data_IF_381942908293
#
_entry.id   IF_381942908293
#
_cell.length_a   1.000
_cell.length_b   1.000
_cell.length_c   1.000
_cell.angle_alpha   90.00
_cell.angle_beta   90.00
_cell.angle_gamma   90.00
#
_symmetry.space_group_name_H-M   'P 1'
#
loop_
_entity.id
_entity.type
_entity.pdbx_description
1 polymer ?
#
# COMPACT_ATOMS: atom_id res chain seq x y z
N UNK A 1 -44.28 -51.50 -7.56
CA UNK A 1 -43.37 -50.75 -8.57
C UNK A 1 -43.46 -48.61 -7.65
N UNK A 2 -43.48 -48.38 -6.74
CA UNK A 2 -43.68 -47.24 -6.21
C UNK A 2 -43.26 -46.70 -5.14
N UNK A 3 -41.74 -47.07 -4.63
CA UNK A 3 -41.31 -46.28 -3.60
C UNK A 3 -39.82 -46.28 -3.51
N UNK A 4 -39.17 -45.76 -4.91
CA UNK A 4 -37.98 -45.26 -4.96
C UNK A 4 -37.67 -43.84 -5.56
N UNK A 5 -38.57 -43.06 -4.73
CA UNK A 5 -38.29 -41.57 -5.44
C UNK A 5 -38.33 -40.54 -4.35
N UNK A 6 -37.63 -40.74 -3.09
CA UNK A 6 -37.73 -40.05 -2.08
C UNK A 6 -36.58 -39.98 -0.66
N UNK A 7 -35.04 -39.98 -1.85
CA UNK A 7 -34.04 -39.96 -0.95
C UNK A 7 -32.91 -38.96 -1.82
N UNK A 8 -33.13 -38.08 -2.62
CA UNK A 8 -32.01 -37.43 -3.97
C UNK A 8 -32.65 -35.36 -3.65
N UNK A 9 -32.60 -34.88 -2.55
CA UNK A 9 -33.23 -33.87 -2.38
C UNK A 9 -32.75 -33.14 -0.90
N UNK A 10 -31.17 -33.95 -0.72
CA UNK A 10 -30.78 -32.76 0.53
C UNK A 10 -29.80 -32.61 0.71
N UNK A 11 -28.68 -31.81 -0.17
CA UNK A 11 -27.11 -31.93 0.24
C UNK A 11 -26.36 -31.14 -1.31
N UNK A 12 -26.79 -30.06 -1.59
CA UNK A 12 -25.42 -29.07 -2.32
C UNK A 12 -26.80 -27.26 -1.83
N UNK A 13 -26.17 -27.01 -0.70
CA UNK A 13 -26.47 -25.67 -0.56
C UNK A 13 -25.45 -25.02 0.51
N UNK A 14 -24.50 -25.35 0.39
CA UNK A 14 -23.11 -24.75 0.66
C UNK A 14 -22.83 -23.30 0.50
N UNK A 15 -23.61 -22.19 0.64
CA UNK A 15 -23.03 -20.89 0.45
C UNK A 15 -21.60 -20.90 0.19
N UNK A 16 -21.17 -20.11 -1.10
CA UNK A 16 -19.73 -19.83 -1.31
C UNK A 16 -19.58 -18.36 -0.55
N UNK A 17 -19.09 -18.53 -0.05
CA UNK A 17 -18.80 -17.03 0.95
C UNK A 17 -17.69 -16.97 -0.14
N UNK A 18 -17.71 -15.48 -0.45
CA UNK A 18 -16.48 -15.14 -0.61
C UNK A 18 -15.27 -14.22 0.04
N UNK A 19 -14.44 -15.27 0.50
CA UNK A 19 -13.55 -15.15 1.61
C UNK A 19 -12.76 -13.67 1.16
N UNK A 20 -13.05 -12.69 1.59
CA UNK A 20 -12.22 -11.59 1.50
C UNK A 20 -10.81 -11.83 2.02
N UNK A 21 -9.95 -12.13 1.53
CA UNK A 21 -8.50 -12.58 1.66
C UNK A 21 -7.97 -11.15 1.67
N UNK A 22 -7.83 -10.82 2.86
CA UNK A 22 -6.77 -9.84 3.49
C UNK A 22 -5.87 -10.36 3.13
N UNK A 23 -5.12 -9.63 2.02
CA UNK A 23 -3.63 -9.43 1.16
C UNK A 23 -2.88 -9.98 2.76
N UNK A 24 -1.94 -10.84 2.74
CA UNK A 24 -1.00 -11.32 3.52
C UNK A 24 -0.25 -10.17 3.65
N UNK A 25 0.33 -9.23 4.25
CA UNK A 25 1.26 -8.33 4.37
C UNK A 25 2.69 -9.34 4.33
N UNK A 26 2.76 -8.79 2.78
CA UNK A 26 3.81 -9.65 2.05
C UNK A 26 5.04 -8.71 2.46
N UNK A 27 6.00 -9.40 3.12
CA UNK A 27 7.81 -8.81 3.32
C UNK A 27 7.98 -8.56 2.00
N UNK A 28 8.01 -7.49 2.05
CA UNK A 28 8.37 -6.63 0.09
C UNK A 28 9.79 -6.68 0.05
N UNK A 29 10.51 -7.03 1.06
CA UNK A 29 11.86 -7.10 1.02
C UNK A 29 12.31 -8.45 1.95
N UNK A 30 12.81 -9.41 1.21
CA UNK A 30 13.28 -11.00 1.85
C UNK A 30 14.68 -10.96 1.42
N UNK A 31 15.59 -10.86 1.79
CA UNK A 31 17.26 -11.27 2.02
C UNK A 31 17.74 -12.79 2.11
N UNK A 32 18.13 -13.35 1.15
CA UNK A 32 18.43 -14.49 0.78
C UNK A 32 19.92 -14.27 -0.04
N UNK A 33 19.82 -14.35 -1.51
CA UNK A 33 21.01 -14.25 -1.84
C UNK A 33 21.45 -13.46 -2.42
N UNK A 34 22.82 -12.51 -2.95
CA UNK A 34 23.16 -11.34 -3.70
C UNK A 34 22.60 -11.29 -4.44
N UNK A 35 22.02 -11.85 -5.46
CA UNK A 35 21.60 -12.08 -6.90
C UNK A 35 20.13 -11.62 -6.81
N UNK A 36 19.49 -12.71 -6.03
CA UNK A 36 17.79 -12.28 -5.47
C UNK A 36 17.74 -10.97 -5.08
N UNK A 37 18.44 -10.54 -3.91
CA UNK A 37 18.28 -9.26 -3.42
C UNK A 37 18.68 -7.87 -4.24
N UNK A 38 19.52 -7.94 -5.21
CA UNK A 38 19.20 -7.01 -6.45
C UNK A 38 17.90 -6.90 -7.31
N UNK A 39 17.49 -8.10 -7.75
CA UNK A 39 16.26 -7.35 -7.97
C UNK A 39 15.22 -7.37 -7.54
N UNK A 40 15.41 -7.49 -6.16
CA UNK A 40 14.25 -6.42 -4.87
C UNK A 40 14.81 -5.63 -4.46
N UNK A 41 15.69 -5.19 -4.92
CA UNK A 41 16.27 -3.79 -4.95
C UNK A 41 15.84 -2.75 -5.89
N UNK A 42 16.01 -3.36 -7.27
CA UNK A 42 16.01 -2.88 -8.35
C UNK A 42 14.36 -2.77 -8.17
N UNK A 43 13.60 -3.61 -8.03
CA UNK A 43 12.01 -3.77 -7.61
C UNK A 43 11.50 -2.44 -6.51
N UNK A 44 12.36 -2.53 -5.60
CA UNK A 44 11.99 -1.61 -4.76
C UNK A 44 11.95 0.19 -5.36
N UNK A 45 13.27 0.45 -5.51
CA UNK A 45 13.57 1.56 -6.43
C UNK A 45 12.75 1.66 -7.85
N UNK A 46 12.33 1.19 -8.32
CA UNK A 46 10.94 0.99 -9.43
C UNK A 46 9.75 1.37 -8.63
N UNK A 47 9.71 0.68 -7.45
CA UNK A 47 8.47 1.26 -6.92
C UNK A 47 8.16 2.49 -6.42
N UNK A 48 9.76 3.61 -5.91
CA UNK A 48 9.65 4.36 -5.42
C UNK A 48 9.49 5.59 -6.31
N UNK A 49 9.11 5.27 -7.53
CA UNK A 49 9.03 6.22 -8.80
C UNK A 49 7.47 7.01 -8.70
N UNK A 50 7.17 8.25 -9.40
CA UNK A 50 6.15 8.66 -9.52
C UNK A 50 5.23 7.77 -9.90
N UNK A 51 3.55 7.90 -9.71
CA UNK A 51 2.44 7.00 -9.85
C UNK A 51 2.68 5.54 -9.52
N UNK A 52 3.86 5.23 -8.90
CA UNK A 52 4.45 4.04 -7.74
C UNK A 52 4.03 3.99 -6.72
N UNK A 53 3.92 2.23 -6.24
CA UNK A 53 3.38 1.85 -4.57
C UNK A 53 3.85 2.98 -3.38
N UNK A 54 5.35 3.30 -3.66
CA UNK A 54 5.59 4.25 -2.90
C UNK A 54 6.22 5.97 -3.06
N UNK A 55 5.37 6.12 -3.99
CA UNK A 55 5.37 7.12 -4.73
C UNK A 55 5.27 8.50 -3.63
N UNK A 56 4.02 8.63 -2.37
CA UNK A 56 4.26 9.46 -1.32
C UNK A 56 5.15 9.40 -0.20
N UNK A 57 6.59 8.13 -0.47
CA UNK A 57 7.79 8.57 0.13
C UNK A 57 8.32 9.99 0.13
N UNK A 58 8.56 10.32 1.31
CA UNK A 58 9.82 11.60 1.57
C UNK A 58 10.99 10.99 1.24
N UNK A 59 11.71 12.23 0.61
CA UNK A 59 13.24 12.31 0.26
C UNK A 59 14.15 11.62 1.69
N UNK A 60 14.17 12.03 2.19
CA UNK A 60 14.92 11.32 3.91
C UNK A 60 14.17 9.65 3.72
N UNK A 61 13.11 9.31 3.55
CA UNK A 61 13.06 7.99 3.77
C UNK A 61 13.17 7.16 2.46
N UNK A 62 13.31 7.92 1.24
CA UNK A 62 13.88 7.51 0.26
C UNK A 62 15.31 7.37 0.79
N UNK A 63 16.14 8.31 0.91
CA UNK A 63 17.59 7.93 0.66
C UNK A 63 18.04 6.85 2.10
N UNK A 64 16.98 6.97 3.35
CA UNK A 64 17.25 6.03 3.98
C UNK A 64 16.94 4.90 3.74
N UNK A 65 15.98 4.15 2.99
CA UNK A 65 15.48 2.69 2.21
C UNK A 65 16.56 2.43 1.52
N UNK A 66 17.27 3.71 0.56
CA UNK A 66 18.25 3.42 -0.30
C UNK A 66 19.81 2.64 0.42
N UNK A 67 19.97 3.95 1.19
CA UNK A 67 21.42 3.68 2.24
C UNK A 67 21.09 1.94 2.79
N UNK A 68 19.99 1.81 3.56
CA UNK A 68 19.58 0.19 4.21
C UNK A 68 19.73 -0.64 3.01
N UNK A 69 19.03 -0.89 1.61
CA UNK A 69 19.38 -2.03 0.53
C UNK A 69 20.91 -2.11 0.52
N UNK A 70 21.69 -0.99 0.12
CA UNK A 70 23.00 -0.70 -0.15
C UNK A 70 23.65 -1.82 0.80
N UNK A 71 23.76 -1.44 1.96
CA UNK A 71 24.07 -1.91 3.28
C UNK A 71 23.74 -3.49 3.43
N UNK A 72 22.18 -3.86 3.49
CA UNK A 72 21.65 -5.10 2.87
C UNK A 72 22.64 -5.97 2.13
N UNK A 73 22.70 -5.44 0.71
CA UNK A 73 23.82 -6.48 -0.23
C UNK A 73 25.11 -5.95 -0.17
N UNK A 74 25.89 -5.00 0.77
CA UNK A 74 27.53 -5.40 1.31
C UNK A 74 27.35 -6.50 2.16
N UNK A 75 26.50 -6.69 2.84
CA UNK A 75 26.79 -7.66 3.71
C UNK A 75 26.06 -9.24 3.53
N UNK A 76 25.26 -9.13 2.26
CA UNK A 76 25.23 -10.14 1.69
C UNK A 76 26.65 -10.97 0.64
N UNK A 77 27.23 -10.11 -0.02
CA UNK A 77 28.39 -9.90 -0.79
C UNK A 77 29.37 -10.38 -0.59
N UNK A 78 29.69 -9.88 1.29
CA UNK A 78 30.76 -10.57 2.07
C UNK A 78 30.58 -11.28 2.60
N UNK A 79 29.49 -12.04 2.96
CA UNK A 79 28.74 -13.34 3.28
C UNK A 79 28.97 -14.18 2.18
N UNK A 80 28.73 -14.22 1.09
CA UNK A 80 28.04 -14.87 -0.10
C UNK A 80 26.87 -15.00 0.10
N UNK A 81 25.97 -15.65 1.30
CA UNK A 81 24.62 -15.80 1.37
C UNK A 81 24.30 -15.30 2.84
N UNK A 82 22.94 -15.53 3.40
CA UNK A 82 22.53 -15.22 4.47
C UNK A 82 22.61 -16.66 5.13
N UNK A 83 22.29 -18.10 4.63
CA UNK A 83 23.11 -19.36 5.59
C UNK A 83 24.76 -19.01 6.14
N UNK A 84 25.22 -18.36 5.40
CA UNK A 84 26.82 -18.63 5.41
C UNK A 84 27.48 -17.59 6.84
N UNK A 85 26.02 -16.38 6.73
CA UNK A 85 26.45 -15.23 7.86
C UNK A 85 26.50 -16.12 8.93
N UNK A 86 27.27 -15.50 10.02
CA UNK A 86 27.37 -15.57 11.74
C UNK A 86 26.10 -15.02 12.22
N UNK A 87 25.89 -15.76 13.30
CA UNK A 87 24.38 -15.14 13.89
C UNK A 87 23.83 -13.95 14.31
N UNK A 88 24.87 -12.67 14.35
CA UNK A 88 25.37 -11.65 15.12
C UNK A 88 24.92 -10.66 13.45
N UNK A 89 25.35 -11.44 12.58
CA UNK A 89 25.44 -10.95 11.35
C UNK A 89 23.97 -11.07 10.37
N UNK A 90 23.30 -12.03 10.75
CA UNK A 90 21.41 -12.18 10.25
C UNK A 90 20.98 -11.82 11.10
N UNK A 91 20.73 -11.88 12.14
CA UNK A 91 20.27 -10.10 13.31
C UNK A 91 20.50 -9.12 13.25
N UNK A 92 21.76 -8.79 12.58
CA UNK A 92 21.68 -7.32 11.81
C UNK A 92 20.75 -6.94 10.72
N UNK A 93 20.93 -8.22 9.58
CA UNK A 93 20.60 -7.97 8.47
C UNK A 93 19.15 -8.23 8.69
N UNK A 94 18.56 -8.60 9.49
CA UNK A 94 16.84 -8.74 10.01
C UNK A 94 16.26 -7.66 10.46
N UNK A 95 17.33 -6.92 10.99
CA UNK A 95 16.95 -5.52 11.98
C UNK A 95 16.67 -4.56 10.66
N UNK A 96 18.19 -4.48 10.06
CA UNK A 96 17.48 -3.61 8.54
C UNK A 96 16.70 -3.28 7.62
N UNK A 97 16.47 -5.35 7.50
CA UNK A 97 15.14 -5.54 6.87
C UNK A 97 13.81 -5.03 7.04
N UNK A 98 13.48 -4.95 8.66
CA UNK A 98 12.38 -5.18 9.66
C UNK A 98 12.17 -3.34 9.26
N UNK A 99 13.40 -2.53 9.61
CA UNK A 99 13.62 -1.09 9.42
C UNK A 99 13.15 -0.35 7.92
N UNK A 100 13.55 -0.93 7.00
CA UNK A 100 12.97 -0.88 5.72
C UNK A 100 11.61 -1.03 5.34
N UNK A 101 11.15 -2.26 5.69
CA UNK A 101 10.16 -3.00 5.83
C UNK A 101 8.87 -1.93 5.95
N UNK A 102 9.43 -1.73 7.61
CA UNK A 102 8.51 -0.64 8.64
C UNK A 102 8.41 0.77 7.46
N UNK A 103 9.55 1.31 7.37
CA UNK A 103 9.84 2.29 6.19
C UNK A 103 8.99 2.16 5.05
N UNK A 104 8.83 1.11 4.39
CA UNK A 104 7.89 1.41 2.72
C UNK A 104 6.52 0.60 3.08
N UNK A 105 5.91 -0.53 4.65
CA UNK A 105 4.61 -0.45 4.83
C UNK A 105 3.78 1.20 5.38
N UNK A 106 4.84 1.56 5.49
CA UNK A 106 3.80 3.11 6.33
C UNK A 106 4.08 4.31 4.89
N UNK A 107 4.33 3.89 4.08
CA UNK A 107 4.23 4.81 2.57
C UNK A 107 3.86 4.46 1.89
N UNK A 108 2.76 3.03 1.34
CA UNK A 108 2.44 2.68 0.59
C UNK A 108 1.03 2.88 0.18
N UNK A 109 0.77 3.44 -1.20
CA UNK A 109 -0.26 3.95 -1.34
C UNK A 109 -1.76 3.58 -1.59
N UNK A 110 -1.10 1.85 -0.78
CA UNK A 110 -3.10 0.77 -1.00
C UNK A 110 -3.01 1.15 0.74
N UNK A 111 -1.97 1.91 1.37
CA UNK A 111 -2.69 1.97 3.00
C UNK A 111 -3.56 2.60 3.03
N UNK A 112 -4.85 2.06 3.96
CA UNK A 112 -6.12 2.23 4.15
C UNK A 112 -5.99 3.25 5.90
N UNK A 113 -6.49 4.75 5.43
CA UNK A 113 -6.54 5.35 6.32
C UNK A 113 -8.08 5.77 6.58
N UNK A 114 -8.58 5.65 7.96
CA UNK A 114 -10.01 5.20 8.28
C UNK A 114 -10.26 6.46 9.56
N UNK A 115 -11.28 7.52 9.08
CA UNK A 115 -11.66 8.24 9.93
C UNK A 115 -13.14 8.17 10.50
N UNK A 116 -13.50 8.47 11.88
CA UNK A 116 -14.80 8.63 12.23
C UNK A 116 -15.25 9.82 13.17
N UNK A 117 -16.22 10.11 11.65
CA UNK A 117 -17.03 11.66 11.96
C UNK A 117 -18.36 11.31 11.74
N UNK A 118 -18.88 12.27 12.88
CA UNK A 118 -20.40 12.15 12.43
C UNK A 118 -20.86 13.71 11.57
N UNK A 119 -21.81 13.11 10.49
CA UNK A 119 -21.74 13.54 9.73
C UNK A 119 -22.73 14.91 9.43
N UNK A 120 -22.54 15.60 9.09
CA UNK A 120 -23.68 17.19 9.51
C UNK A 120 -24.72 16.92 9.46
N UNK A 121 -25.39 17.12 10.41
CA UNK A 121 -26.79 16.76 10.46
C UNK A 121 -27.53 15.28 11.10
N UNK A 122 -26.33 14.10 11.42
CA UNK A 122 -26.56 13.27 11.79
C UNK A 122 -25.99 13.43 13.18
N UNK A 123 -26.03 13.03 14.68
CA UNK A 123 -25.11 12.70 15.48
C UNK A 123 -24.44 11.36 15.68
N UNK A 124 -24.88 10.10 14.68
CA UNK A 124 -24.65 8.72 14.48
C UNK A 124 -22.91 9.15 13.49
N UNK A 125 -22.21 8.74 14.43
CA UNK A 125 -20.77 8.37 13.77
C UNK A 125 -20.70 7.46 12.81
N UNK A 126 -20.10 7.82 12.39
CA UNK A 126 -19.74 6.52 10.94
C UNK A 126 -18.27 6.59 10.38
N UNK A 127 -17.41 5.18 10.53
CA UNK A 127 -16.14 4.77 9.93
C UNK A 127 -16.21 5.11 8.06
N UNK A 128 -15.62 5.99 7.73
CA UNK A 128 -14.96 5.80 6.43
C UNK A 128 -13.78 5.50 5.78
N UNK A 129 -13.46 4.41 5.07
CA UNK A 129 -11.68 4.39 5.45
C UNK A 129 -11.62 4.24 3.83
N UNK A 130 -10.87 4.79 3.13
CA UNK A 130 -10.15 5.50 2.21
C UNK A 130 -8.57 5.05 1.57
N UNK A 131 -8.33 4.78 1.15
CA UNK A 131 -6.41 4.28 0.50
C UNK A 131 -5.81 5.53 0.49
N UNK A 132 -4.75 5.90 0.79
CA UNK A 132 -3.99 6.94 0.81
C UNK A 132 -3.78 7.81 -0.76
N UNK A 133 -3.96 7.04 -1.80
CA UNK A 133 -3.77 7.28 -3.41
C UNK A 133 -5.19 8.27 -3.26
N UNK A 134 -6.50 7.51 -3.26
CA UNK A 134 -8.18 7.72 -3.03
C UNK A 134 -7.76 9.26 -2.27
N UNK A 135 -7.46 9.70 -1.01
CA UNK A 135 -7.38 11.00 -0.30
C UNK A 135 -6.28 11.64 -1.18
N UNK A 136 -5.43 11.43 -1.78
CA UNK A 136 -4.66 12.53 -2.48
C UNK A 136 -5.88 12.81 -3.73
N UNK A 137 -6.50 12.14 -4.60
CA UNK A 137 -6.45 12.14 -5.29
C UNK A 137 -8.18 12.89 -5.19
N UNK A 138 -8.79 12.72 -4.51
CA UNK A 138 -9.58 13.15 -3.73
C UNK A 138 -9.71 14.37 -3.79
N UNK A 139 -8.75 14.85 -2.78
CA UNK A 139 -7.42 16.56 -2.41
C UNK A 139 -7.80 17.04 -3.68
N UNK A 140 -6.88 16.76 -4.56
CA UNK A 140 -6.86 17.60 -5.93
C UNK A 140 -7.99 17.16 -6.62
N UNK A 141 -8.73 16.59 -6.99
CA UNK A 141 -9.80 16.91 -7.70
C UNK A 141 -10.83 17.93 -6.79
N UNK A 142 -10.46 18.11 -6.06
CA UNK A 142 -11.52 19.33 -4.97
C UNK A 142 -11.13 20.12 -4.94
N UNK A 143 -9.54 20.56 -4.85
CA UNK A 143 -9.26 21.82 -5.66
C UNK A 143 -9.60 22.26 -7.13
N UNK A 144 -9.29 21.38 -7.99
CA UNK A 144 -9.52 21.52 -9.02
C UNK A 144 -10.57 21.95 -9.65
N UNK A 145 -11.77 21.52 -8.61
CA UNK A 145 -13.34 22.02 -8.72
C UNK A 145 -13.28 23.12 -8.58
N UNK A 146 -12.74 23.30 -7.33
CA UNK A 146 -12.75 24.89 -6.39
C UNK A 146 -12.44 26.26 -7.60
N UNK A 147 -11.02 25.97 -8.26
CA UNK A 147 -10.35 26.61 -9.49
C UNK A 147 -11.37 27.10 -10.31
N UNK A 148 -11.93 25.65 -11.02
CA UNK A 148 -12.87 25.98 -12.28
C UNK A 148 -13.75 26.73 -11.74
N UNK A 149 -14.58 26.73 -10.44
CA UNK A 149 -15.99 27.74 -10.19
C UNK A 149 -15.55 28.89 -9.73
N UNK A 150 -14.57 29.40 -9.61
CA UNK A 150 -13.70 30.65 -9.31
C UNK A 150 -13.05 31.33 -10.59
N UNK A 151 -12.86 30.94 -11.34
CA UNK A 151 -12.87 31.07 -12.70
C UNK A 151 -13.77 31.44 -13.38
N UNK A 152 -14.52 30.74 -13.40
CA UNK A 152 -16.38 30.75 -13.83
C UNK A 152 -16.57 32.28 -13.47
N UNK A 153 -17.26 32.12 -11.99
CA UNK A 153 -17.42 33.43 -11.42
C UNK A 153 -16.58 34.88 -11.81
N UNK A 154 -15.25 34.84 -11.88
CA UNK A 154 -14.62 35.99 -12.65
C UNK A 154 -14.78 36.02 -13.55
N UNK A 155 -15.13 34.84 -14.70
CA UNK A 155 -15.63 35.43 -16.27
C UNK A 155 -16.95 35.99 -16.17
N UNK A 156 -18.57 35.48 -15.07
CA UNK A 156 -19.29 35.78 -15.32
C UNK A 156 -19.71 37.79 -14.84
N UNK A 157 -18.85 37.95 -13.66
CA UNK A 157 -18.25 39.17 -13.17
C UNK A 157 -17.71 39.93 -14.23
N UNK A 158 -16.58 39.93 -15.28
CA UNK A 158 -16.13 40.47 -16.23
C UNK A 158 -17.20 40.45 -17.56
N UNK A 159 -18.31 39.54 -17.82
CA UNK A 159 -19.42 39.69 -18.85
C UNK A 159 -20.51 40.56 -18.61
N UNK A 160 -20.56 41.00 -17.14
CA UNK A 160 -21.72 41.55 -16.82
C UNK A 160 -21.51 43.00 -16.49
N UNK A 161 -20.27 43.50 -17.26
CA UNK A 161 -19.63 45.29 -16.69
C UNK A 161 -19.78 45.67 -18.25
N UNK A 162 -19.79 44.73 -19.43
CA UNK A 162 -20.01 45.36 -20.32
C UNK A 162 -21.68 45.17 -20.86
#
# INVERSE_FOLDING_TARGET
MLRILSLLALGVLLASQPVLAKKPVEKVVAADTPEKFDATIEKIRGQMAEGQRYEFLKEKDRETVNRKLDRMREMLVEAGSVEAMQPEQKVKLFSIQEEVNGILARNADDRLVCSHDAPTGSHLPMTSCHTVRELVHNRENARHQMDVIKDQNRQGITNSRD
#
